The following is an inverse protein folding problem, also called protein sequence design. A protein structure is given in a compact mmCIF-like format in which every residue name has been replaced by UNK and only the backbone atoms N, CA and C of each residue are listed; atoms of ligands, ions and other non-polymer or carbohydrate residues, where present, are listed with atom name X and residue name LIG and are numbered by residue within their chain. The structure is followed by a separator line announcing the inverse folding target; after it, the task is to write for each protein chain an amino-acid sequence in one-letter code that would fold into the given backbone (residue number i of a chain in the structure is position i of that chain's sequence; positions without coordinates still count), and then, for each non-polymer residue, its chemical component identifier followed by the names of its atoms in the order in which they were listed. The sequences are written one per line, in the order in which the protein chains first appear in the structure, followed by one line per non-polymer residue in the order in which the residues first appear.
data_IF_601444346736
#
_entry.id   IF_601444346736
#
_cell.length_a   1.000
_cell.length_b   1.000
_cell.length_c   1.000
_cell.angle_alpha   90.00
_cell.angle_beta   90.00
_cell.angle_gamma   90.00
#
_symmetry.space_group_name_H-M   'P 1'
#
loop_
_entity.id
_entity.type
_entity.pdbx_description
1 polymer ?
#
# COMPACT_ATOMS: atom_id res chain seq x y z
N UNK A 1 28.43 -4.77 2.47
CA UNK A 1 28.40 -3.97 3.64
C UNK A 1 26.97 -4.26 4.32
N UNK A 2 26.65 -5.29 4.90
CA UNK A 2 25.36 -5.01 5.57
C UNK A 2 25.32 -3.84 6.34
N UNK A 3 24.12 -3.28 5.90
CA UNK A 3 23.36 -1.83 5.96
C UNK A 3 22.93 -2.46 7.73
N UNK A 4 22.92 -1.24 8.54
CA UNK A 4 22.52 -1.35 9.77
C UNK A 4 21.22 -1.14 10.01
N UNK A 5 20.68 -1.97 10.50
CA UNK A 5 19.07 -1.91 10.90
C UNK A 5 18.70 -0.21 11.19
N UNK A 6 19.05 0.01 11.71
CA UNK A 6 18.54 1.62 11.63
C UNK A 6 18.87 2.85 10.35
N UNK A 7 19.57 1.76 8.81
CA UNK A 7 19.69 2.52 8.06
C UNK A 7 18.54 1.35 7.05
N UNK A 8 18.33 0.82 7.68
CA UNK A 8 17.65 -0.73 6.36
C UNK A 8 15.82 0.31 7.08
N UNK A 9 15.44 0.67 8.60
CA UNK A 9 14.48 1.25 8.63
C UNK A 9 14.31 2.33 7.73
N UNK A 10 14.79 3.19 7.66
CA UNK A 10 14.94 4.89 6.62
C UNK A 10 15.05 4.65 5.37
N UNK A 11 15.35 3.26 5.20
CA UNK A 11 15.51 3.08 3.73
C UNK A 11 14.26 2.82 3.25
N UNK A 12 13.05 1.80 3.97
CA UNK A 12 11.94 1.09 4.25
C UNK A 12 10.91 2.71 3.87
N UNK A 13 10.99 3.46 4.70
CA UNK A 13 10.18 4.53 5.23
C UNK A 13 10.41 5.40 3.81
N UNK A 14 11.03 5.85 3.69
CA UNK A 14 11.42 6.49 1.72
C UNK A 14 10.82 5.83 0.84
N UNK A 15 11.63 4.87 0.87
CA UNK A 15 10.67 4.18 -0.51
C UNK A 15 9.15 3.80 -0.34
N UNK A 16 9.17 3.14 0.71
CA UNK A 16 7.39 3.10 0.67
C UNK A 16 6.81 4.29 0.67
N UNK A 17 7.49 5.00 1.36
CA UNK A 17 6.91 7.05 1.09
C UNK A 17 6.69 6.95 -0.20
N UNK A 18 7.37 6.97 -0.96
CA UNK A 18 7.48 7.76 -2.13
C UNK A 18 7.07 6.62 -3.04
N UNK A 19 6.45 5.20 -3.13
CA UNK A 19 5.87 4.07 -3.65
C UNK A 19 4.16 4.63 -2.97
N UNK A 20 4.10 4.82 -2.05
CA UNK A 20 2.50 5.01 -1.70
C UNK A 20 2.07 6.35 -2.55
N UNK A 21 2.50 7.69 -2.52
CA UNK A 21 2.86 8.66 -3.06
C UNK A 21 2.71 8.25 -4.37
N UNK A 22 3.39 7.50 -5.69
CA UNK A 22 3.20 7.14 -6.62
C UNK A 22 1.80 6.68 -6.72
N UNK A 23 1.37 5.46 -5.90
CA UNK A 23 -0.03 5.28 -6.04
C UNK A 23 -1.13 5.76 -5.51
N UNK A 24 -1.02 7.00 -4.86
CA UNK A 24 -2.33 7.91 -4.50
C UNK A 24 -2.11 8.95 -5.43
N UNK A 25 -1.43 9.43 -6.25
CA UNK A 25 -0.94 10.17 -7.57
C UNK A 25 -2.02 9.21 -9.29
N UNK A 26 -1.84 8.02 -8.98
CA UNK A 26 -2.41 6.88 -10.06
C UNK A 26 -3.83 6.64 -9.96
N UNK A 27 -4.19 6.60 -8.21
CA UNK A 27 -5.59 6.52 -7.94
C UNK A 27 -6.21 8.03 -7.75
N UNK A 28 -5.30 9.62 -7.82
CA UNK A 28 -6.49 10.76 -7.28
C UNK A 28 -6.33 11.08 -5.92
N UNK A 29 -5.94 10.57 -5.06
CA UNK A 29 -6.22 10.90 -3.69
C UNK A 29 -4.84 11.50 -3.44
N UNK A 30 -4.91 12.90 -2.65
CA UNK A 30 -4.00 13.91 -1.88
C UNK A 30 -2.95 13.12 -1.36
N UNK A 31 -1.92 13.59 -1.34
CA UNK A 31 -0.38 13.18 -0.60
C UNK A 31 -1.05 13.02 0.51
N UNK A 32 -1.86 13.86 1.64
CA UNK A 32 -2.07 14.34 3.05
C UNK A 32 -2.89 13.26 2.84
N UNK A 33 -3.61 12.43 2.53
CA UNK A 33 -4.77 11.04 2.83
C UNK A 33 -3.40 9.81 3.02
N UNK A 34 -2.80 10.21 2.78
CA UNK A 34 -1.75 9.21 3.06
C UNK A 34 -0.77 8.75 4.32
N UNK A 35 -0.47 7.66 4.54
CA UNK A 35 0.01 7.25 6.27
C UNK A 35 1.03 6.50 5.91
N UNK A 36 2.15 6.15 6.36
CA UNK A 36 3.35 4.99 6.30
C UNK A 36 3.91 5.05 7.42
N UNK A 37 3.61 3.52 8.01
CA UNK A 37 4.54 3.28 9.39
C UNK A 37 5.45 2.18 9.25
N UNK A 38 6.72 2.59 10.00
CA UNK A 38 7.59 1.18 10.48
C UNK A 38 8.03 0.83 11.43
N UNK A 39 6.98 -0.65 11.81
CA UNK A 39 7.36 -1.24 13.35
C UNK A 39 8.21 -2.48 13.16
N UNK A 40 7.24 -3.48 13.58
CA UNK A 40 7.66 -4.77 13.83
C UNK A 40 6.83 -5.27 12.10
N UNK A 41 6.05 -4.71 11.47
CA UNK A 41 5.81 -4.50 10.24
C UNK A 41 5.53 -3.04 9.59
N UNK A 42 6.46 -3.06 8.46
CA UNK A 42 5.87 -2.44 7.35
C UNK A 42 4.82 -1.90 6.78
N UNK A 43 3.80 -1.07 6.70
CA UNK A 43 2.30 -0.68 6.40
C UNK A 43 2.39 0.77 6.06
N UNK A 44 1.33 1.24 4.75
CA UNK A 44 0.91 1.98 4.31
C UNK A 44 -0.87 1.91 4.43
N UNK A 45 -1.08 3.54 4.25
CA UNK A 45 -3.35 3.58 4.01
C UNK A 45 -2.83 4.87 3.35
N UNK A 46 -4.07 4.85 2.82
CA UNK A 46 -4.47 5.31 1.89
C UNK A 46 -5.82 5.88 2.28
N UNK A 47 -6.66 7.06 2.12
CA UNK A 47 -8.15 7.41 1.97
C UNK A 47 -8.54 7.61 0.83
N UNK A 48 -9.82 6.67 0.81
CA UNK A 48 -10.06 6.77 -1.08
C UNK A 48 -11.57 7.51 -0.87
N UNK A 49 -11.40 8.52 -1.16
CA UNK A 49 -12.29 9.66 -1.16
C UNK A 49 -13.47 9.89 -1.80
N UNK A 50 -13.95 8.28 -2.43
CA UNK A 50 -15.21 8.15 -3.50
C UNK A 50 -16.09 7.50 -3.05
N UNK A 51 -17.15 7.50 -3.98
CA UNK A 51 -18.38 6.75 -3.47
C UNK A 51 -18.37 5.32 -3.70
N UNK A 52 -18.35 4.33 -3.01
CA UNK A 52 -18.52 3.22 -2.90
C UNK A 52 -19.98 2.70 -3.23
N UNK A 53 -20.41 1.87 -4.09
CA UNK A 53 -21.79 1.20 -4.21
C UNK A 53 -22.04 0.07 -2.96
N UNK A 54 -23.03 0.78 -2.34
CA UNK A 54 -23.86 0.19 -1.39
C UNK A 54 -23.39 0.74 0.32
N UNK A 55 -21.98 1.87 0.29
CA UNK A 55 -21.75 2.04 1.27
C UNK A 55 -21.31 3.84 1.54
N UNK A 56 -22.67 4.49 1.54
CA UNK A 56 -22.28 5.56 1.37
C UNK A 56 -21.97 6.85 2.47
N UNK A 57 -21.51 6.07 3.45
CA UNK A 57 -21.48 6.65 4.91
C UNK A 57 -20.14 5.92 5.59
N UNK A 58 -19.26 5.00 5.14
CA UNK A 58 -18.10 4.19 5.52
C UNK A 58 -16.84 4.86 4.70
N UNK A 59 -15.99 5.31 5.40
CA UNK A 59 -14.77 5.71 4.42
C UNK A 59 -14.08 4.27 4.13
N UNK A 60 -13.34 4.24 3.15
CA UNK A 60 -12.79 2.96 2.27
C UNK A 60 -11.52 3.75 2.65
N UNK A 61 -10.93 2.38 2.94
CA UNK A 61 -9.00 2.77 2.87
C UNK A 61 -8.53 1.78 1.79
N UNK A 62 -7.00 2.12 1.41
CA UNK A 62 -6.24 1.22 0.73
C UNK A 62 -5.28 0.87 1.54
N UNK A 63 -4.94 -0.60 2.42
CA UNK A 63 -3.84 -0.71 2.94
C UNK A 63 -2.93 -1.21 2.23
N UNK A 64 -2.13 -1.16 2.88
CA UNK A 64 -0.71 -1.93 2.31
C UNK A 64 0.12 -2.41 3.56
N UNK A 65 0.42 -3.85 3.39
CA UNK A 65 1.44 -5.18 4.71
C UNK A 65 2.23 -5.26 3.79
N UNK A 66 3.57 -5.04 4.01
CA UNK A 66 4.81 -6.11 3.89
C UNK A 66 4.44 -8.18 3.94
N UNK A 67 3.51 -7.97 4.52
CA UNK A 67 3.30 -9.86 4.72
C UNK A 67 2.12 -10.03 3.80
N UNK A 68 1.02 -8.71 3.55
CA UNK A 68 -0.01 -9.03 2.69
C UNK A 68 -0.51 -8.56 1.53
N UNK A 69 0.63 -7.50 1.20
CA UNK A 69 0.60 -6.37 -0.04
C UNK A 69 -1.10 -5.98 0.12
N UNK A 70 -1.47 -5.19 -1.14
CA UNK A 70 -2.81 -4.09 -0.93
C UNK A 70 -4.18 -5.40 -0.87
N UNK A 71 -4.88 -4.68 0.42
CA UNK A 71 -6.39 -4.92 0.29
C UNK A 71 -7.13 -3.63 0.39
N UNK A 72 -8.32 -3.80 -0.05
CA UNK A 72 -9.17 -2.55 -0.08
C UNK A 72 -10.05 -3.11 0.81
N UNK A 73 -10.20 -2.08 2.45
CA UNK A 73 -10.98 -2.38 3.68
C UNK A 73 -11.79 -1.19 3.72
N UNK A 74 -13.07 -1.43 4.39
CA UNK A 74 -13.79 -0.22 5.21
C UNK A 74 -12.50 0.14 6.22
N UNK A 75 -12.63 1.54 6.95
CA UNK A 75 -12.28 2.10 8.16
C UNK A 75 -13.10 1.35 8.94
N UNK A 76 -12.54 0.56 9.69
CA UNK A 76 -13.08 0.54 11.06
C UNK A 76 -12.57 1.16 12.53
N UNK A 77 -13.38 1.24 13.16
CA UNK A 77 -12.74 1.77 14.88
C UNK A 77 -11.18 0.97 14.55
N UNK A 78 -10.34 1.54 15.79
CA UNK A 78 -9.18 1.21 15.67
C UNK A 78 -9.02 -0.31 16.43
N UNK A 79 -9.81 -0.56 17.31
CA UNK A 79 -10.09 -1.91 18.78
C UNK A 79 -10.81 -3.06 17.50
N UNK A 80 -11.96 -2.39 16.10
CA UNK A 80 -12.24 -3.73 14.97
C UNK A 80 -11.69 -4.62 14.37
N UNK A 81 -11.59 -5.64 13.56
CA UNK A 81 -11.32 -6.24 12.33
C UNK A 81 -11.78 -5.82 11.41
N UNK A 82 -10.21 -4.80 10.29
CA UNK A 82 -10.89 -3.93 8.92
C UNK A 82 -12.06 -4.96 8.50
N UNK A 83 -13.11 -4.61 8.05
CA UNK A 83 -13.79 -5.13 6.77
C UNK A 83 -13.25 -5.16 5.13
N UNK A 84 -12.61 -6.40 4.73
CA UNK A 84 -11.74 -6.31 3.74
C UNK A 84 -13.30 -6.39 2.36
N UNK A 85 -12.81 -5.64 1.49
CA UNK A 85 -13.42 -5.83 0.38
C UNK A 85 -13.40 -6.46 -0.45
N UNK A 86 -11.87 -6.10 -0.79
CA UNK A 86 -10.70 -6.90 -1.90
C UNK A 86 -9.08 -7.36 -1.53
N UNK A 87 -8.81 -8.23 -2.05
CA UNK A 87 -7.45 -8.53 -1.86
C UNK A 87 -6.63 -8.34 -2.82
N UNK A 88 -5.44 -7.88 -3.08
CA UNK A 88 -4.56 -7.75 -4.51
C UNK A 88 -4.26 -9.39 -4.81
N UNK A 89 -4.86 -9.81 -6.47
CA UNK A 89 -4.80 -10.60 -6.90
C UNK A 89 -2.99 -11.06 -6.82
N UNK A 90 -2.34 -11.91 -6.35
CA UNK A 90 -1.06 -12.82 -6.55
C UNK A 90 -0.20 -11.98 -5.28
N UNK A 91 1.01 -12.80 -5.40
CA UNK A 91 1.85 -12.41 -4.33
C UNK A 91 3.12 -11.11 -4.38
N UNK A 92 3.14 -10.40 -5.93
CA UNK A 92 3.84 -9.11 -5.73
C UNK A 92 3.38 -8.08 -4.84
N UNK A 93 4.49 -7.62 -3.85
CA UNK A 93 4.26 -6.62 -2.89
C UNK A 93 4.52 -5.26 -3.50
N UNK A 94 4.85 -5.40 -4.32
CA UNK A 94 5.41 -3.75 -4.80
C UNK A 94 4.98 -3.94 -6.52
N UNK A 95 3.39 -4.08 -6.48
CA UNK A 95 3.42 -3.98 -7.83
C UNK A 95 2.83 -2.50 -8.89
N UNK A 96 3.47 -2.25 -9.83
CA UNK A 96 2.71 -0.83 -10.73
C UNK A 96 1.71 -0.06 -10.07
N UNK A 97 2.14 1.43 -9.75
CA UNK A 97 1.05 2.34 -9.41
C UNK A 97 -0.33 1.81 -10.00
N UNK A 98 -0.35 2.00 -11.45
CA UNK A 98 -1.57 1.53 -12.27
C UNK A 98 -2.31 0.70 -11.98
N UNK A 99 -1.65 -0.36 -12.05
CA UNK A 99 -2.15 -1.77 -11.58
C UNK A 99 -2.70 -1.44 -10.21
N UNK A 100 -2.32 -1.06 -9.12
CA UNK A 100 -3.16 -0.80 -7.72
C UNK A 100 -4.12 0.66 -8.34
N UNK A 101 -4.30 1.21 -8.93
CA UNK A 101 -5.20 2.08 -9.17
C UNK A 101 -6.53 0.96 -10.25
N UNK A 102 -6.17 0.48 -11.02
CA UNK A 102 -6.94 -0.58 -11.76
C UNK A 102 -7.56 -1.31 -10.30
N UNK A 103 -7.11 -1.82 -10.29
CA UNK A 103 -7.23 -3.09 -8.73
C UNK A 103 -8.41 -2.42 -7.92
N UNK A 104 -8.20 -0.88 -7.65
CA UNK A 104 -8.94 -0.44 -6.77
C UNK A 104 -10.14 0.12 -7.51
N UNK A 105 -10.36 0.27 -8.75
CA UNK A 105 -11.62 0.60 -10.03
C UNK A 105 -12.58 -0.80 -9.68
N UNK A 106 -11.74 -1.45 -10.15
CA UNK A 106 -12.69 -3.30 -9.89
C UNK A 106 -12.64 -3.88 -8.80
N UNK A 107 -12.27 -3.06 -7.91
CA UNK A 107 -13.15 -3.36 -6.37
C UNK A 107 -14.37 -2.44 -6.37
N UNK A 108 -13.92 -1.63 -6.67
CA UNK A 108 -15.49 -0.17 -6.27
C UNK A 108 -16.08 -0.78 -6.82
N UNK A 109 -16.27 -1.36 -8.51
CA UNK A 109 -16.81 -2.15 -9.60
C UNK A 109 -17.69 -3.39 -9.03
N UNK A 110 -17.32 -3.88 -8.28
CA UNK A 110 -17.66 -5.06 -7.38
C UNK A 110 -17.21 -6.26 -8.25
N UNK A 111 -16.34 -6.16 -8.93
CA UNK A 111 -15.56 -7.21 -9.96
C UNK A 111 -14.23 -7.67 -9.11
N UNK A 112 -14.09 -7.49 -8.26
CA UNK A 112 -12.63 -8.23 -7.88
C UNK A 112 -13.14 -8.93 -6.36
N UNK A 113 -13.43 -10.78 -6.84
CA UNK A 113 -14.08 -11.78 -6.25
C UNK A 113 -12.64 -12.29 -5.73
N UNK A 114 -11.73 -11.56 -4.61
CA UNK A 114 -10.58 -11.98 -3.74
C UNK A 114 -11.01 -13.34 -3.40
N UNK A 115 -11.07 -14.87 -3.82
CA UNK A 115 -10.91 -15.86 -2.74
C UNK A 115 -9.85 -15.62 -2.20
N UNK A 116 -10.05 -16.33 -0.77
CA UNK A 116 -8.91 -16.33 0.62
C UNK A 116 -7.98 -17.32 0.21
N UNK A 117 -6.44 -16.53 -0.60
CA UNK A 117 -5.73 -17.63 -1.07
C UNK A 117 -4.36 -16.48 0.02
N UNK A 118 -4.26 -17.03 0.80
CA UNK A 118 -2.79 -16.05 1.98
C UNK A 118 -1.74 -16.91 1.44
N UNK A 119 -1.08 -16.28 0.81
CA UNK A 119 0.55 -16.96 0.99
C UNK A 119 1.40 -15.83 0.23
N UNK A 120 1.50 -14.96 0.44
CA UNK A 120 2.61 -13.97 0.49
C UNK A 120 3.72 -14.41 0.75
N UNK A 121 4.97 -15.08 -0.38
CA UNK A 121 5.97 -15.57 -0.12
C UNK A 121 6.99 -14.80 0.88
N UNK A 122 7.19 -14.82 1.94
CA UNK A 122 8.23 -14.05 2.95
C UNK A 122 9.40 -13.52 2.32
N UNK A 123 9.26 -12.41 1.63
CA UNK A 123 10.49 -11.32 1.13
C UNK A 123 11.01 -10.21 2.88
N UNK A 124 12.51 -10.48 2.07
CA UNK A 124 13.19 -9.77 3.32
C UNK A 124 13.18 -8.42 3.63
N UNK A 125 12.80 -7.77 4.38
CA UNK A 125 12.85 -6.06 4.66
C UNK A 125 14.35 -5.70 3.45
N UNK A 126 15.52 -5.86 3.76
CA UNK A 126 16.44 -5.27 2.37
C UNK A 126 15.93 -5.59 1.29
N UNK A 127 15.37 -6.81 0.82
CA UNK A 127 14.70 -7.38 -0.48
C UNK A 127 13.38 -6.01 -0.91
N UNK A 128 12.75 -5.65 0.08
CA UNK A 128 11.52 -4.86 -0.19
C UNK A 128 11.67 -3.22 -0.36
N UNK A 129 12.95 -3.48 0.71
CA UNK A 129 13.43 -1.82 0.58
C UNK A 129 14.28 -1.46 -0.66
N UNK A 130 15.15 -2.42 -1.48
CA UNK A 130 15.76 -2.63 -2.53
C UNK A 130 14.47 -2.43 -3.67
N UNK A 131 13.40 -3.08 -3.74
CA UNK A 131 12.11 -2.84 -4.98
C UNK A 131 11.99 -1.84 -4.64
N UNK A 132 11.67 -0.51 -3.52
CA UNK A 132 10.74 0.37 -3.07
C UNK A 132 11.93 1.59 -3.75
N UNK A 133 13.54 1.45 -3.34
CA UNK A 133 13.94 2.58 -3.92
C UNK A 133 13.63 2.99 -5.51
N UNK A 134 13.29 1.95 -6.06
CA UNK A 134 12.71 2.21 -8.22
C UNK A 134 12.11 3.51 -7.49
N UNK A 135 11.23 3.82 -6.59
CA UNK A 135 10.15 4.96 -6.47
C UNK A 135 10.86 6.47 -5.91
N UNK A 136 11.48 6.14 -4.94
CA UNK A 136 12.43 6.96 -4.52
C UNK A 136 12.97 8.20 -5.30
N UNK A 137 12.54 9.36 -6.05
CA UNK A 137 13.26 10.66 -6.17
C UNK A 137 14.85 10.30 -6.45
N UNK A 138 15.51 10.39 -7.28
CA UNK A 138 16.94 10.68 -7.57
C UNK A 138 16.58 12.08 -6.91
N UNK A 139 17.62 12.19 -6.33
CA UNK A 139 17.63 13.63 -5.52
C UNK A 139 18.55 14.08 -6.61
N UNK A 140 17.69 15.14 -7.25
CA UNK A 140 18.35 15.92 -8.25
C UNK A 140 19.32 17.15 -7.27
N UNK A 141 20.78 16.64 -7.24
CA UNK A 141 21.70 17.28 -6.93
C UNK A 141 21.63 18.72 -7.14
N UNK A 142 21.07 19.25 -6.07
CA UNK A 142 20.94 20.65 -6.29
C UNK A 142 22.81 21.52 -6.77
N UNK A 143 22.47 22.02 -7.90
CA UNK A 143 23.47 22.91 -8.63
C UNK A 143 23.78 24.48 -8.27
#
# INVERSE_FOLDING_TARGET
MESSEPDLIRALERGLGAYVQAVAAAIGVPAEGTTVEISDTATAYLGLSRPWPGRPRHDVMLVWSERRGWTVAVETAPIEDPVVLARWPGDELVPPPEEVARFVDDAAAGRSAGKDRVTAVPVTRRTLAERLDEYVPLQSDQV
#
